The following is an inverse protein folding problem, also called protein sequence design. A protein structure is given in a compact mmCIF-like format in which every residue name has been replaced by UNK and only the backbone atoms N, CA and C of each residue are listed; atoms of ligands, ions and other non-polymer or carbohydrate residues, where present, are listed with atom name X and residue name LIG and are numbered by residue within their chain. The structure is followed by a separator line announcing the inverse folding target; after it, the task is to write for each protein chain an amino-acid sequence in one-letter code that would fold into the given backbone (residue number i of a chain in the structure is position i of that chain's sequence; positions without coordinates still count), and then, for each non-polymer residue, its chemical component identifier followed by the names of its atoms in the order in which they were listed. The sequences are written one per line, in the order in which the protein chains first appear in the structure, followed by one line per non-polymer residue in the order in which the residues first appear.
data_IF_617114232111
#
_entry.id   IF_617114232111
#
_cell.length_a   1.000
_cell.length_b   1.000
_cell.length_c   1.000
_cell.angle_alpha   90.00
_cell.angle_beta   90.00
_cell.angle_gamma   90.00
#
_symmetry.space_group_name_H-M   'P 1'
#
loop_
_entity.id
_entity.type
_entity.pdbx_description
1 polymer ?
#
# COMPACT_ATOMS: atom_id res chain seq x y z
N UNK A 1 -2.56 -5.57 -5.84
CA UNK A 1 -3.32 -4.49 -4.28
C UNK A 1 -1.79 -4.03 -3.57
N UNK A 2 -2.00 -2.85 -3.21
CA UNK A 2 -1.27 -1.78 -2.61
C UNK A 2 -1.72 -1.21 -1.57
N UNK A 3 -1.93 -1.25 -0.17
CA UNK A 3 -1.00 -1.39 0.43
C UNK A 3 -1.28 -0.69 1.83
N UNK A 4 -1.89 -0.65 2.50
CA UNK A 4 -2.29 -0.07 3.77
C UNK A 4 -3.09 -0.91 4.95
N UNK A 5 -2.91 -1.22 6.21
CA UNK A 5 -3.25 -1.67 7.21
C UNK A 5 -4.89 -1.65 7.07
N UNK A 6 -5.35 -2.64 7.05
CA UNK A 6 -6.73 -3.25 7.15
C UNK A 6 -6.74 -3.44 8.81
N UNK A 7 -7.75 -2.63 9.84
CA UNK A 7 -8.07 -2.06 10.70
C UNK A 7 -9.04 -2.93 10.66
N UNK A 8 -9.55 -3.83 10.65
CA UNK A 8 -10.71 -4.30 11.08
C UNK A 8 -10.85 -4.18 12.15
N UNK A 9 -11.97 -3.59 12.83
CA UNK A 9 -12.69 -3.84 14.24
C UNK A 9 -13.77 -4.54 14.18
N UNK A 10 -13.49 -5.87 14.43
CA UNK A 10 -14.91 -6.89 14.58
C UNK A 10 -16.05 -6.28 15.89
N UNK A 11 -17.20 -5.85 15.14
CA UNK A 11 -18.45 -6.35 16.29
C UNK A 11 -19.12 -4.99 16.29
N UNK A 12 -19.61 -4.13 15.65
CA UNK A 12 -21.04 -3.44 15.78
C UNK A 12 -21.74 -3.03 14.36
N UNK A 13 -22.80 -4.00 14.71
CA UNK A 13 -23.84 -4.43 14.12
C UNK A 13 -24.36 -2.52 13.42
N UNK A 14 -24.09 -1.99 12.70
CA UNK A 14 -24.81 -0.50 12.12
C UNK A 14 -25.14 -0.63 10.69
N UNK A 15 -26.32 -0.05 10.30
CA UNK A 15 -27.13 -0.13 9.15
C UNK A 15 -26.42 0.85 8.28
N UNK A 16 -26.50 0.72 6.72
CA UNK A 16 -26.07 0.69 5.39
C UNK A 16 -25.58 2.06 5.19
N UNK A 17 -25.26 2.56 5.98
CA UNK A 17 -25.17 4.33 6.45
C UNK A 17 -23.79 4.70 6.72
N UNK A 18 -22.71 4.37 6.60
CA UNK A 18 -21.44 4.94 6.59
C UNK A 18 -20.31 3.44 6.67
N UNK A 19 -19.89 3.78 4.67
CA UNK A 19 -18.72 2.86 4.54
C UNK A 19 -17.51 3.90 4.22
N UNK A 20 -16.86 3.76 5.52
CA UNK A 20 -15.65 5.16 5.26
C UNK A 20 -14.09 4.72 4.86
N UNK A 21 -14.38 3.14 4.96
CA UNK A 21 -13.35 2.68 4.31
C UNK A 21 -13.11 2.38 2.87
N UNK A 22 -14.47 2.25 2.17
CA UNK A 22 -15.19 2.32 0.80
C UNK A 22 -15.49 3.25 0.22
N UNK A 23 -14.84 4.69 0.58
CA UNK A 23 -15.30 6.27 -0.42
C UNK A 23 -14.64 5.83 -1.52
N UNK A 24 -13.38 5.88 -1.95
CA UNK A 24 -12.66 5.73 -2.70
C UNK A 24 -11.99 4.13 -3.46
N UNK A 25 -12.21 3.46 -2.68
CA UNK A 25 -11.44 2.29 -3.27
C UNK A 25 -10.49 1.85 -3.23
N UNK A 26 -9.22 0.99 -2.94
CA UNK A 26 -7.61 0.99 -3.29
C UNK A 26 -7.71 1.37 -5.11
N UNK A 27 -6.80 2.35 -5.17
CA UNK A 27 -6.25 2.54 -6.24
C UNK A 27 -4.84 1.48 -6.77
N UNK A 28 -5.00 0.46 -7.80
CA UNK A 28 -3.66 -0.08 -7.91
C UNK A 28 -2.49 0.50 -8.25
N UNK A 29 -1.20 -0.11 -7.55
CA UNK A 29 -0.27 0.46 -7.55
C UNK A 29 0.71 0.98 -8.96
N UNK A 30 -0.11 0.25 -10.23
CA UNK A 30 0.24 0.78 -11.57
C UNK A 30 -0.35 1.63 -11.95
N UNK A 31 -1.80 2.57 -11.23
CA UNK A 31 -2.67 3.71 -11.47
C UNK A 31 -1.72 4.78 -10.69
N UNK A 32 -1.10 4.82 -9.80
CA UNK A 32 -0.71 5.18 -8.63
C UNK A 32 -0.33 7.21 -9.35
N UNK A 33 -0.15 7.45 -10.45
CA UNK A 33 0.21 8.83 -11.35
C UNK A 33 -0.89 9.20 -11.62
N UNK A 34 -2.03 8.40 -11.82
CA UNK A 34 -3.07 8.74 -12.49
C UNK A 34 -4.28 9.48 -10.93
N UNK A 35 -3.90 9.52 -10.16
CA UNK A 35 -4.60 10.10 -8.75
C UNK A 35 -3.55 11.21 -7.52
N UNK A 36 -3.25 12.31 -8.85
CA UNK A 36 -2.75 13.18 -8.24
C UNK A 36 -3.33 13.90 -6.79
N UNK A 37 -4.93 14.06 -7.09
CA UNK A 37 -5.21 14.46 -5.08
C UNK A 37 -5.63 13.26 -3.99
N UNK A 38 -4.76 11.71 -4.33
CA UNK A 38 -4.86 10.67 -3.66
C UNK A 38 -4.75 11.28 -2.16
N UNK A 39 -3.82 12.10 -1.94
CA UNK A 39 -3.10 12.12 -0.48
C UNK A 39 -4.34 13.29 0.26
N UNK A 40 -4.96 14.37 -0.38
CA UNK A 40 -5.55 15.03 0.48
C UNK A 40 -7.05 14.31 0.06
N UNK A 41 -7.63 13.22 -0.66
CA UNK A 41 -8.69 12.52 -0.90
C UNK A 41 -8.70 11.47 0.69
N UNK A 42 -7.22 11.04 0.93
CA UNK A 42 -7.56 9.92 1.97
C UNK A 42 -6.95 10.86 3.24
N UNK A 43 -6.45 11.57 3.28
CA UNK A 43 -6.58 12.97 4.42
C UNK A 43 -8.01 13.49 4.82
N UNK A 44 -9.10 13.76 3.69
CA UNK A 44 -10.07 14.05 3.91
C UNK A 44 -10.94 12.76 4.43
N UNK A 45 -10.92 12.02 3.97
CA UNK A 45 -11.43 10.51 4.59
C UNK A 45 -10.83 9.77 6.27
N UNK A 46 -9.51 10.39 6.60
CA UNK A 46 -8.79 10.16 7.65
C UNK A 46 -9.66 11.22 8.79
N UNK A 47 -10.01 12.26 8.29
CA UNK A 47 -10.64 13.49 9.33
C UNK A 47 -12.23 12.69 8.95
N UNK A 48 -12.71 12.46 8.46
CA UNK A 48 -14.17 12.02 8.42
C UNK A 48 -14.56 10.67 9.58
N UNK A 49 -12.95 9.63 9.55
CA UNK A 49 -13.22 8.51 10.00
C UNK A 49 -13.12 8.85 11.30
N UNK A 50 -12.20 10.10 12.14
CA UNK A 50 -11.69 9.87 13.20
C UNK A 50 -13.06 11.08 13.67
N UNK A 51 -13.70 11.45 13.36
CA UNK A 51 -14.18 12.51 13.61
C UNK A 51 -14.85 12.33 15.00
N UNK A 52 -15.33 11.35 15.62
CA UNK A 52 -16.17 10.55 16.93
C UNK A 52 -15.15 10.62 18.21
N UNK A 53 -13.72 10.59 17.33
CA UNK A 53 -12.77 10.70 18.68
C UNK A 53 -12.21 11.80 19.44
N UNK A 54 -11.61 11.94 20.40
CA UNK A 54 -10.74 13.29 21.17
C UNK A 54 -10.44 13.88 20.80
N UNK A 55 -9.77 15.33 20.55
CA UNK A 55 -8.97 15.21 19.77
C UNK A 55 -8.10 15.43 19.93
N UNK A 56 -7.20 15.03 20.73
CA UNK A 56 -5.76 14.53 21.21
C UNK A 56 -5.75 13.08 20.51
N UNK A 57 -6.20 12.16 20.15
CA UNK A 57 -6.55 10.70 19.53
C UNK A 57 -6.57 11.17 18.21
N UNK A 58 -7.32 12.07 17.60
CA UNK A 58 -7.62 12.83 16.15
C UNK A 58 -5.93 13.14 15.70
N UNK A 59 -5.85 14.14 16.23
CA UNK A 59 -4.35 14.70 16.38
C UNK A 59 -3.54 13.74 16.32
N UNK A 60 -3.13 12.57 16.93
CA UNK A 60 -2.21 11.51 17.04
C UNK A 60 -1.97 10.50 15.75
N UNK A 61 -3.05 9.83 15.55
CA UNK A 61 -3.34 9.38 13.93
C UNK A 61 -3.31 10.21 12.87
N UNK A 62 -3.87 11.86 12.73
CA UNK A 62 -3.57 12.44 11.54
C UNK A 62 -1.78 12.38 11.71
N UNK A 63 -1.20 13.05 12.54
CA UNK A 63 0.60 13.19 12.78
C UNK A 63 0.71 11.79 12.25
N UNK A 64 0.95 10.49 12.91
CA UNK A 64 1.04 8.82 12.46
C UNK A 64 0.74 8.87 10.91
N UNK A 65 -0.10 9.29 10.47
CA UNK A 65 -0.62 8.73 8.57
C UNK A 65 0.57 10.33 7.78
N UNK A 66 0.41 11.27 8.61
CA UNK A 66 1.51 12.27 7.48
C UNK A 66 2.68 12.24 7.43
N UNK A 67 3.21 11.12 9.25
CA UNK A 67 4.52 10.91 8.70
C UNK A 67 4.95 9.68 8.26
N UNK A 68 4.18 8.68 7.79
CA UNK A 68 3.99 7.40 6.93
C UNK A 68 4.26 7.93 5.38
N UNK A 69 3.11 8.92 5.28
CA UNK A 69 3.10 9.36 3.73
C UNK A 69 4.13 10.20 3.61
N UNK A 70 5.00 10.98 3.81
CA UNK A 70 5.84 11.80 3.91
C UNK A 70 7.67 10.58 3.97
N UNK A 71 7.33 9.35 4.84
CA UNK A 71 8.61 8.30 4.71
C UNK A 71 9.65 9.57 5.66
N UNK A 72 9.22 10.28 6.67
CA UNK A 72 9.89 11.11 7.42
C UNK A 72 10.59 10.11 8.61
N UNK A 73 10.55 9.46 9.40
CA UNK A 73 11.13 9.00 10.34
C UNK A 73 11.93 7.53 9.89
N UNK A 74 12.56 7.04 10.52
CA UNK A 74 13.22 5.86 10.46
C UNK A 74 12.12 4.44 9.93
N UNK A 75 11.26 4.57 11.04
CA UNK A 75 10.04 3.78 11.32
C UNK A 75 9.05 3.71 10.14
N UNK A 76 8.63 4.77 9.52
CA UNK A 76 8.00 5.73 8.46
C UNK A 76 8.77 4.39 7.02
N UNK A 77 9.27 4.80 7.56
CA UNK A 77 10.81 4.43 6.00
C UNK A 77 10.78 2.78 6.03
N UNK A 78 10.83 2.12 7.03
CA UNK A 78 10.69 0.75 6.88
C UNK A 78 9.12 0.43 6.88
N UNK A 79 7.92 0.76 7.18
CA UNK A 79 7.17 0.15 6.87
C UNK A 79 6.66 0.36 5.30
N UNK A 80 7.14 1.88 4.92
CA UNK A 80 7.10 1.87 3.27
C UNK A 80 7.94 1.16 2.37
N UNK A 81 9.06 0.38 3.23
CA UNK A 81 9.94 -0.90 2.50
C UNK A 81 9.02 -1.82 2.23
N UNK A 82 8.66 -2.59 3.53
CA UNK A 82 7.42 -3.52 3.61
C UNK A 82 6.51 -3.43 2.73
N UNK A 83 5.47 -2.38 2.89
CA UNK A 83 4.68 -2.45 1.83
C UNK A 83 5.17 -2.48 0.14
N UNK A 84 5.80 -1.99 0.00
CA UNK A 84 6.53 -2.41 -1.40
C UNK A 84 6.90 -3.83 -1.80
N UNK A 85 7.59 -4.44 -0.58
CA UNK A 85 8.07 -5.56 -0.90
C UNK A 85 6.27 -6.34 -0.73
N UNK A 86 5.61 -6.21 0.00
CA UNK A 86 4.14 -6.94 -0.13
C UNK A 86 3.31 -7.01 -1.01
N UNK A 87 3.40 -5.53 -1.92
CA UNK A 87 2.71 -5.35 -3.35
C UNK A 87 3.28 -6.50 -3.97
N UNK A 88 4.60 -6.54 -4.25
CA UNK A 88 5.36 -7.14 -5.07
C UNK A 88 5.25 -8.71 -4.71
N UNK A 89 5.31 -9.25 -3.42
CA UNK A 89 5.00 -10.60 -3.24
C UNK A 89 3.37 -10.88 -3.58
N UNK A 90 2.67 -9.75 -3.19
CA UNK A 90 1.46 -10.42 -3.84
C UNK A 90 1.17 -10.52 -5.47
N UNK A 91 1.45 -9.84 -5.72
CA UNK A 91 1.48 -9.93 -7.19
C UNK A 91 2.12 -11.56 -8.14
N UNK A 92 3.57 -11.65 -7.06
CA UNK A 92 4.34 -12.86 -7.61
C UNK A 92 3.20 -14.18 -7.43
N UNK A 93 2.56 -14.28 -6.13
CA UNK A 93 1.58 -15.08 -5.46
C UNK A 93 -0.10 -15.11 -6.03
N UNK A 94 -0.39 -13.94 -6.33
CA UNK A 94 -1.64 -13.64 -6.53
C UNK A 94 -2.20 -14.35 -8.22
N UNK A 95 -3.95 -14.37 -8.26
CA UNK A 95 -4.05 -14.51 -9.53
C UNK A 95 -4.38 -13.35 -10.80
N UNK A 96 -3.66 -12.85 -10.90
CA UNK A 96 -3.78 -11.84 -12.13
C UNK A 96 -4.49 -11.80 -13.22
N UNK A 97 -4.75 -10.82 -13.65
CA UNK A 97 -5.78 -11.03 -15.19
C UNK A 97 -4.26 -11.63 -16.10
N UNK A 98 -5.08 -12.21 -17.16
CA UNK A 98 -3.62 -12.40 -18.63
C UNK A 98 -2.96 -11.13 -18.81
N UNK A 99 -3.48 -10.13 -19.02
CA UNK A 99 -2.33 -8.47 -19.64
C UNK A 99 -1.81 -7.85 -18.20
N UNK A 100 -1.90 -8.76 -16.86
CA UNK A 100 -1.06 -7.87 -15.67
C UNK A 100 0.64 -8.08 -16.35
N UNK A 101 1.16 -6.82 -16.06
CA UNK A 101 2.42 -6.13 -16.26
C UNK A 101 3.07 -6.14 -14.87
N UNK A 102 3.96 -7.84 -14.98
CA UNK A 102 4.93 -8.09 -13.95
C UNK A 102 6.10 -7.35 -13.95
N UNK A 103 6.51 -6.72 -15.28
CA UNK A 103 7.83 -6.26 -15.05
C UNK A 103 7.91 -4.82 -14.23
N UNK A 104 6.55 -4.39 -14.09
CA UNK A 104 6.29 -2.73 -13.17
C UNK A 104 7.21 -3.37 -11.70
N UNK A 105 6.84 -4.34 -11.17
CA UNK A 105 7.51 -4.74 -9.84
C UNK A 105 9.29 -4.84 -9.80
N UNK A 106 9.63 -4.58 -11.04
CA UNK A 106 11.43 -4.95 -10.81
C UNK A 106 11.72 -3.45 -10.72
N UNK A 107 11.05 -2.35 -10.60
CA UNK A 107 11.46 -1.26 -10.36
C UNK A 107 10.59 -0.50 -9.04
N UNK A 108 9.23 -0.92 -9.25
CA UNK A 108 8.44 -0.43 -8.29
C UNK A 108 9.11 -0.25 -6.69
N UNK A 109 9.21 0.55 -6.11
CA UNK A 109 9.27 0.53 -4.76
C UNK A 109 11.04 0.32 -4.05
N UNK A 110 11.74 1.11 -5.57
CA UNK A 110 13.36 1.12 -5.56
C UNK A 110 13.63 2.19 -4.31
N UNK A 111 12.94 3.20 -4.23
CA UNK A 111 13.51 4.33 -3.53
C UNK A 111 13.49 4.02 -2.09
N UNK A 112 12.25 2.70 -1.17
CA UNK A 112 12.37 2.42 -0.39
C UNK A 112 13.20 1.38 0.24
N UNK A 113 13.20 0.26 -0.80
CA UNK A 113 13.34 -1.30 -0.94
C UNK A 113 15.08 -0.98 -1.25
N UNK A 114 15.74 0.16 -1.36
CA UNK A 114 17.05 0.04 -2.06
C UNK A 114 18.29 0.36 -0.99
N UNK A 115 17.52 1.09 0.31
CA UNK A 115 18.06 1.51 1.62
C UNK A 115 18.67 0.97 2.68
N UNK A 116 18.42 -0.35 2.58
CA UNK A 116 18.98 -1.13 3.68
C UNK A 116 19.22 -2.63 3.22
N UNK A 117 20.31 -3.19 3.48
CA UNK A 117 20.72 -4.92 3.54
C UNK A 117 19.76 -5.91 3.14
N UNK A 118 18.22 -5.91 4.41
CA UNK A 118 17.87 -6.94 4.36
C UNK A 118 17.13 -6.73 3.33
N UNK A 119 16.05 -5.04 2.98
CA UNK A 119 15.34 -5.06 2.06
C UNK A 119 15.99 -5.67 0.48
N UNK A 120 16.97 -4.78 0.50
CA UNK A 120 17.85 -5.45 -0.98
C UNK A 120 17.74 -7.17 -1.20
N UNK A 121 17.74 -7.62 0.15
CA UNK A 121 17.88 -8.80 0.32
C UNK A 121 16.39 -9.49 0.28
N UNK A 122 15.73 -9.38 1.02
CA UNK A 122 14.18 -9.18 0.51
C UNK A 122 13.72 -9.41 -0.74
N UNK A 123 14.01 -8.24 -1.33
CA UNK A 123 13.68 -7.51 -2.96
C UNK A 123 14.19 -8.80 -3.78
N UNK A 124 15.55 -8.99 -3.86
CA UNK A 124 16.36 -10.08 -4.54
C UNK A 124 15.27 -11.20 -5.01
N UNK A 125 15.06 -11.50 -3.97
CA UNK A 125 13.97 -13.18 -3.71
C UNK A 125 12.98 -12.95 -4.63
N UNK A 126 12.29 -11.90 -4.07
CA UNK A 126 11.07 -11.28 -5.16
C UNK A 126 11.22 -10.70 -6.37
N UNK A 127 12.68 -9.96 -7.13
CA UNK A 127 12.72 -10.03 -8.36
C UNK A 127 12.78 -11.45 -8.87
N UNK A 128 13.64 -12.31 -8.59
CA UNK A 128 13.91 -13.77 -9.14
C UNK A 128 12.14 -14.41 -9.32
N UNK A 129 11.80 -14.41 -8.17
CA UNK A 129 10.25 -14.78 -8.41
C UNK A 129 9.21 -14.31 -9.87
N UNK A 130 9.83 -12.98 -9.44
CA UNK A 130 8.92 -11.62 -10.46
C UNK A 130 9.36 -12.41 -11.70
N UNK A 131 10.54 -12.19 -11.82
CA UNK A 131 11.72 -12.65 -13.66
C UNK A 131 10.63 -14.28 -14.06
N UNK A 132 10.76 -15.00 -13.51
CA UNK A 132 10.13 -16.52 -13.44
C UNK A 132 8.91 -16.50 -13.80
N UNK A 133 8.09 -15.23 -13.26
CA UNK A 133 6.54 -15.25 -13.90
C UNK A 133 6.46 -14.41 -15.16
N UNK A 134 7.30 -13.88 -15.45
CA UNK A 134 7.27 -13.38 -16.63
C UNK A 134 7.97 -14.23 -17.64
N UNK A 135 9.24 -15.15 -17.31
CA UNK A 135 9.25 -16.13 -18.31
C UNK A 135 8.50 -17.14 -18.52
N UNK A 136 7.06 -17.48 -17.55
CA UNK A 136 5.86 -18.33 -17.94
C UNK A 136 5.31 -18.30 -18.82
N UNK A 137 4.75 -16.40 -18.70
CA UNK A 137 4.32 -15.78 -19.13
C UNK A 137 4.24 -15.93 -20.49
N UNK A 138 5.37 -15.42 -21.08
CA UNK A 138 6.21 -15.65 -22.35
C UNK A 138 6.00 -17.21 -23.16
N UNK A 139 5.97 -17.88 -22.84
CA UNK A 139 5.91 -19.35 -22.84
C UNK A 139 4.25 -19.88 -23.40
N UNK A 140 3.17 -19.02 -23.01
CA UNK A 140 1.39 -19.18 -23.20
C UNK A 140 1.30 -18.19 -24.57
#
# INVERSE_FOLDING_TARGET
MSGFFRIVVPGLGIEPRTRGFSIHGDIPAVERELHPDKSEQEKAALLHLTHSLGEKQRKEILSLWQEYEHAVSPESRIVKALDKLETILQHNQGINPPDFDYEFNLTYGLEYTSTHPLFILMREILNADTRQKIAERAQL
#
